data_IF_517997173174
#
_entry.id   IF_517997173174
#
_cell.length_a   1.000
_cell.length_b   1.000
_cell.length_c   1.000
_cell.angle_alpha   90.00
_cell.angle_beta   90.00
_cell.angle_gamma   90.00
#
_symmetry.space_group_name_H-M   'P 1'
#
loop_
_entity.id
_entity.type
_entity.pdbx_description
1 polymer ?
#
# COMPACT_ATOMS: atom_id res chain seq x y z
N UNK A 1 -21.86 -19.83 28.84
CA UNK A 1 -23.10 -19.74 28.57
C UNK A 1 -23.48 -19.28 26.69
N UNK A 2 -24.01 -19.76 25.93
CA UNK A 2 -24.50 -19.88 24.64
C UNK A 2 -25.53 -19.11 24.87
N UNK A 3 -25.96 -18.32 23.59
CA UNK A 3 -27.04 -17.28 23.39
C UNK A 3 -28.59 -17.94 23.78
N UNK A 4 -28.87 -19.02 23.85
CA UNK A 4 -30.41 -19.93 24.52
C UNK A 4 -30.50 -20.25 25.69
N UNK A 5 -29.35 -19.61 26.62
CA UNK A 5 -29.56 -19.41 28.46
C UNK A 5 -29.62 -21.19 29.13
N UNK A 6 -29.19 -22.17 28.43
CA UNK A 6 -28.85 -23.11 28.96
C UNK A 6 -27.46 -23.65 29.79
N UNK A 7 -27.21 -23.81 30.71
CA UNK A 7 -25.90 -24.06 31.21
C UNK A 7 -25.35 -25.28 30.36
N UNK A 8 -24.92 -25.21 29.83
CA UNK A 8 -24.10 -26.33 28.80
C UNK A 8 -22.60 -26.87 30.08
N UNK A 9 -22.90 -28.15 30.52
CA UNK A 9 -21.98 -28.65 31.61
C UNK A 9 -20.82 -29.74 30.30
N UNK A 10 -19.60 -29.28 30.58
CA UNK A 10 -18.34 -29.85 29.58
C UNK A 10 -18.08 -31.14 30.28
N UNK A 11 -18.63 -32.30 29.31
CA UNK A 11 -17.90 -33.44 29.59
C UNK A 11 -16.50 -33.89 28.79
N UNK A 12 -15.92 -34.08 29.24
CA UNK A 12 -14.62 -34.32 28.91
C UNK A 12 -14.64 -36.10 28.11
N UNK A 13 -13.83 -36.81 27.10
CA UNK A 13 -13.94 -37.94 26.65
C UNK A 13 -13.76 -39.06 28.35
N UNK A 14 -13.16 -38.89 28.63
CA UNK A 14 -12.51 -39.76 30.54
C UNK A 14 -13.77 -39.42 30.95
N UNK A 15 -14.44 -38.16 30.93
CA UNK A 15 -15.55 -38.02 32.10
C UNK A 15 -16.68 -38.86 31.44
N UNK A 16 -17.42 -39.48 30.27
CA UNK A 16 -17.80 -40.13 29.51
C UNK A 16 -17.75 -41.38 29.47
N UNK A 17 -16.32 -41.33 29.78
CA UNK A 17 -15.98 -43.19 29.51
C UNK A 17 -16.02 -43.73 31.44
N UNK A 18 -15.63 -42.91 32.05
CA UNK A 18 -16.10 -42.62 33.77
C UNK A 18 -17.41 -43.45 33.81
N UNK A 19 -18.40 -42.16 33.41
CA UNK A 19 -19.90 -42.41 33.26
C UNK A 19 -20.19 -43.57 32.95
N UNK A 20 -19.79 -44.18 32.04
CA UNK A 20 -19.88 -45.33 31.11
C UNK A 20 -19.41 -46.73 32.08
N UNK A 21 -18.54 -46.46 32.29
CA UNK A 21 -17.89 -47.72 33.49
C UNK A 21 -18.62 -48.19 34.67
N UNK A 22 -19.10 -46.51 34.97
CA UNK A 22 -19.77 -46.67 36.21
C UNK A 22 -20.85 -47.41 35.92
N UNK A 23 -21.76 -46.99 35.12
CA UNK A 23 -23.20 -47.63 34.21
C UNK A 23 -23.04 -49.19 34.60
N UNK A 24 -21.31 -50.02 33.54
CA UNK A 24 -21.51 -50.93 33.50
C UNK A 24 -20.96 -52.10 35.17
N UNK A 25 -20.20 -51.16 35.88
CA UNK A 25 -19.99 -52.16 37.09
C UNK A 25 -21.36 -52.11 37.95
N UNK A 26 -22.38 -51.04 37.91
CA UNK A 26 -23.35 -50.89 38.99
C UNK A 26 -24.29 -52.24 38.38
N UNK A 27 -24.04 -52.24 37.22
CA UNK A 27 -25.30 -53.88 36.37
C UNK A 27 -23.94 -54.63 36.48
N UNK A 28 -23.40 -54.69 37.04
CA UNK A 28 -22.38 -56.33 36.66
C UNK A 28 -22.65 -57.89 37.32
N UNK A 29 -23.66 -57.04 38.98
CA UNK A 29 -24.19 -58.50 39.27
C UNK A 29 -25.29 -58.10 39.97
N UNK A 30 -26.35 -56.91 39.94
CA UNK A 30 -27.62 -57.20 39.72
C UNK A 30 -28.15 -56.55 38.26
N UNK A 31 -29.10 -57.34 37.77
CA UNK A 31 -29.89 -57.30 36.57
C UNK A 31 -31.01 -55.86 36.61
N UNK A 32 -31.37 -56.20 37.66
CA UNK A 32 -32.77 -55.04 37.95
C UNK A 32 -32.00 -53.85 38.47
N UNK A 33 -30.96 -53.33 38.69
CA UNK A 33 -30.18 -52.36 38.54
C UNK A 33 -30.16 -51.46 36.84
N UNK A 34 -30.24 -52.05 35.99
CA UNK A 34 -30.22 -51.83 34.40
C UNK A 34 -30.96 -50.55 34.18
N UNK A 35 -32.15 -50.54 34.80
CA UNK A 35 -32.79 -48.66 34.43
C UNK A 35 -32.54 -47.75 35.09
N UNK A 36 -31.82 -47.81 36.20
CA UNK A 36 -31.16 -46.62 36.97
C UNK A 36 -29.61 -46.42 36.28
N UNK A 37 -29.11 -47.13 35.98
CA UNK A 37 -27.90 -47.55 34.90
C UNK A 37 -27.67 -46.16 33.81
N UNK A 38 -29.37 -47.20 33.08
CA UNK A 38 -29.40 -47.00 31.96
C UNK A 38 -30.49 -44.90 31.65
N UNK A 39 -30.78 -44.78 33.05
CA UNK A 39 -31.02 -43.37 33.35
C UNK A 39 -29.82 -42.36 32.93
N UNK A 40 -29.08 -42.56 34.06
CA UNK A 40 -27.93 -41.81 34.27
C UNK A 40 -27.28 -41.74 32.45
N UNK A 41 -26.70 -42.80 31.90
CA UNK A 41 -26.41 -42.97 30.44
C UNK A 41 -27.20 -42.03 29.60
N UNK A 42 -28.68 -42.14 29.51
CA UNK A 42 -29.17 -41.52 29.21
C UNK A 42 -29.20 -39.89 29.11
N UNK A 43 -29.38 -39.52 30.58
CA UNK A 43 -28.71 -38.18 31.35
C UNK A 43 -28.00 -37.04 30.73
N UNK A 44 -26.72 -38.12 30.48
CA UNK A 44 -25.28 -37.62 29.67
C UNK A 44 -25.31 -37.37 28.83
N UNK A 45 -26.12 -38.30 28.05
CA UNK A 45 -25.53 -38.38 26.24
C UNK A 45 -24.12 -38.44 25.92
N UNK A 46 -23.87 -39.75 26.58
CA UNK A 46 -22.37 -39.88 26.46
C UNK A 46 -22.51 -41.36 25.43
N UNK A 47 -24.03 -41.65 25.11
CA UNK A 47 -23.71 -43.09 23.73
C UNK A 47 -25.66 -42.77 23.61
N UNK A 48 -25.92 -43.55 22.47
CA UNK A 48 -27.06 -43.05 22.05
C UNK A 48 -28.13 -44.12 22.56
N UNK A 49 -29.39 -43.34 22.46
CA UNK A 49 -30.20 -44.09 23.63
C UNK A 49 -30.86 -45.39 22.86
N UNK A 50 -30.46 -45.87 21.56
CA UNK A 50 -31.04 -46.81 21.22
C UNK A 50 -30.14 -48.30 21.28
N UNK A 51 -28.50 -47.79 21.98
CA UNK A 51 -27.55 -49.00 22.20
C UNK A 51 -27.97 -48.71 23.87
N UNK A 52 -27.81 -47.61 24.54
CA UNK A 52 -27.73 -48.16 25.81
C UNK A 52 -28.37 -49.29 26.87
N UNK A 53 -29.65 -49.99 26.07
CA UNK A 53 -30.03 -51.16 26.68
C UNK A 53 -28.83 -52.36 27.10
N UNK A 54 -28.55 -52.17 25.19
CA UNK A 54 -28.00 -53.46 24.61
C UNK A 54 -26.72 -53.43 25.34
N UNK A 55 -26.13 -52.05 25.40
CA UNK A 55 -24.73 -52.10 26.17
C UNK A 55 -24.44 -52.64 27.38
N UNK A 56 -25.98 -52.03 28.43
CA UNK A 56 -25.80 -52.66 29.95
C UNK A 56 -25.96 -53.90 30.24
N UNK A 57 -26.99 -54.39 28.99
CA UNK A 57 -27.58 -55.78 29.37
C UNK A 57 -26.14 -57.08 29.04
N UNK A 58 -25.03 -56.66 28.38
CA UNK A 58 -23.65 -57.25 27.99
C UNK A 58 -23.07 -57.56 29.64
N UNK A 59 -23.30 -56.43 30.60
CA UNK A 59 -22.14 -56.67 31.69
C UNK A 59 -23.53 -57.59 32.93
N UNK A 60 -24.65 -57.55 32.84
CA UNK A 60 -25.56 -58.22 33.56
C UNK A 60 -26.25 -59.63 33.51
N UNK A 61 -25.59 -60.64 34.04
CA UNK A 61 -26.14 -62.02 33.16
C UNK A 61 -27.79 -62.36 33.56
N UNK A 62 -28.38 -62.78 32.47
CA UNK A 62 -29.81 -62.64 31.89
C UNK A 62 -31.11 -63.28 33.06
N UNK A 63 -31.66 -62.54 33.57
CA UNK A 63 -32.88 -63.24 34.23
C UNK A 63 -33.36 -63.97 33.47
N UNK A 64 -34.67 -64.86 34.24
CA UNK A 64 -35.99 -65.93 33.76
C UNK A 64 -36.03 -65.14 32.77
N UNK A 65 -36.77 -65.32 31.10
CA UNK A 65 -37.07 -64.46 29.91
C UNK A 65 -38.31 -63.54 30.36
N UNK A 66 -39.11 -63.87 31.37
CA UNK A 66 -40.56 -63.13 31.75
C UNK A 66 -40.08 -61.61 32.43
N UNK A 67 -38.68 -62.39 33.28
CA UNK A 67 -38.20 -60.55 34.15
C UNK A 67 -37.83 -59.82 33.34
N UNK A 68 -36.53 -61.04 32.45
CA UNK A 68 -35.84 -59.95 31.22
C UNK A 68 -36.76 -58.74 30.76
N UNK A 69 -37.68 -59.08 29.78
CA UNK A 69 -38.71 -58.49 28.98
C UNK A 69 -39.38 -57.50 30.34
N UNK A 70 -39.77 -57.36 31.44
CA UNK A 70 -40.04 -56.60 32.55
C UNK A 70 -38.81 -55.42 32.41
N UNK A 71 -37.96 -55.93 32.75
CA UNK A 71 -36.44 -55.21 33.14
C UNK A 71 -36.34 -53.80 32.13
N UNK A 72 -36.44 -54.61 30.35
CA UNK A 72 -36.40 -53.85 29.00
C UNK A 72 -37.40 -52.95 29.09
N UNK A 73 -38.20 -52.92 29.18
CA UNK A 73 -39.89 -51.83 29.37
C UNK A 73 -39.39 -51.07 30.32
N UNK A 74 -38.73 -51.55 31.91
CA UNK A 74 -38.26 -50.49 32.46
C UNK A 74 -37.23 -49.56 32.03
N UNK A 75 -35.71 -49.83 31.26
CA UNK A 75 -35.29 -49.67 31.27
C UNK A 75 -35.30 -48.43 29.76
N UNK A 76 -36.22 -49.15 28.62
CA UNK A 76 -36.59 -48.32 27.66
C UNK A 76 -37.50 -46.61 28.23
N UNK A 77 -38.33 -47.02 29.07
CA UNK A 77 -38.66 -45.96 30.17
C UNK A 77 -37.84 -44.89 30.75
N UNK A 78 -37.01 -45.30 31.29
CA UNK A 78 -35.57 -44.60 32.04
C UNK A 78 -35.04 -44.06 31.32
N UNK A 79 -34.39 -44.85 30.16
CA UNK A 79 -34.01 -43.93 28.99
C UNK A 79 -34.54 -42.90 28.59
N UNK A 80 -36.10 -42.57 27.84
CA UNK A 80 -36.89 -41.56 28.08
C UNK A 80 -36.61 -40.49 28.82
N UNK A 81 -37.11 -41.05 30.13
CA UNK A 81 -36.57 -39.93 31.54
C UNK A 81 -35.21 -39.35 31.25
N UNK A 82 -33.95 -39.97 31.46
CA UNK A 82 -32.96 -39.65 31.49
C UNK A 82 -32.63 -38.98 29.94
N UNK A 83 -33.18 -38.48 29.16
CA UNK A 83 -33.03 -37.85 27.81
C UNK A 83 -34.10 -36.89 28.03
N UNK A 84 -34.99 -36.71 28.84
CA UNK A 84 -36.06 -35.10 28.57
C UNK A 84 -35.02 -34.35 30.31
N UNK A 85 -34.38 -35.52 30.48
CA UNK A 85 -33.27 -34.51 31.68
C UNK A 85 -32.06 -34.15 31.52
N UNK A 86 -32.09 -34.33 30.01
CA UNK A 86 -30.65 -34.28 29.63
C UNK A 86 -29.91 -32.98 29.83
N UNK A 87 -28.64 -33.50 30.51
CA UNK A 87 -27.44 -32.47 30.88
C UNK A 87 -26.93 -32.10 29.96
N UNK A 88 -27.50 -30.69 28.87
CA UNK A 88 -26.54 -30.78 27.73
C UNK A 88 -25.37 -30.71 27.77
N UNK A 89 -24.07 -30.97 27.73
CA UNK A 89 -23.03 -31.13 27.30
C UNK A 89 -22.51 -31.78 25.65
N UNK A 90 -22.46 -30.34 25.24
CA UNK A 90 -21.12 -30.26 24.05
C UNK A 90 -19.85 -31.21 24.26
N UNK A 91 -20.01 -32.47 23.67
CA UNK A 91 -18.36 -32.96 22.69
C UNK A 91 -17.94 -32.73 22.32
N UNK A 92 -17.00 -32.22 23.11
CA UNK A 92 -15.85 -31.25 21.73
C UNK A 92 -14.72 -32.74 20.98
N UNK A 93 -15.19 -32.87 19.58
CA UNK A 93 -14.38 -33.87 19.00
C UNK A 93 -12.74 -33.35 19.37
N UNK A 94 -11.97 -34.06 19.52
CA UNK A 94 -10.95 -34.56 19.68
C UNK A 94 -10.21 -33.85 18.09
N UNK A 95 -9.89 -32.96 17.96
CA UNK A 95 -9.26 -32.59 16.45
C UNK A 95 -7.42 -33.24 17.18
N UNK A 96 -7.09 -33.88 16.90
CA UNK A 96 -5.85 -34.73 17.29
C UNK A 96 -4.55 -33.76 17.15
N UNK A 97 -4.32 -33.15 17.91
CA UNK A 97 -3.14 -32.06 18.01
C UNK A 97 -1.94 -32.75 16.59
N UNK A 98 -1.73 -33.87 16.83
CA UNK A 98 -1.53 -34.64 15.41
C UNK A 98 -1.37 -34.06 13.75
N UNK A 99 -3.17 -34.36 13.79
CA UNK A 99 -3.95 -33.88 12.80
C UNK A 99 -3.86 -32.05 12.52
N UNK A 100 -3.96 -31.09 13.07
CA UNK A 100 -3.56 -30.05 13.39
C UNK A 100 -2.03 -29.93 12.31
N UNK A 101 -1.31 -30.65 13.05
CA UNK A 101 0.38 -30.27 13.28
C UNK A 101 0.42 -31.00 11.18
N UNK A 102 -0.41 -32.21 10.95
CA UNK A 102 -0.30 -33.08 9.66
C UNK A 102 -0.51 -31.79 8.40
N UNK A 103 -2.34 -31.00 8.86
CA UNK A 103 -2.84 -30.03 7.82
C UNK A 103 -1.95 -28.33 8.07
N UNK A 104 -1.57 -28.43 8.83
CA UNK A 104 -0.20 -27.08 9.06
C UNK A 104 0.94 -27.62 7.99
N UNK A 105 1.58 -28.86 8.19
CA UNK A 105 3.16 -29.03 7.69
C UNK A 105 2.28 -29.55 6.11
N UNK A 106 1.08 -29.55 5.94
CA UNK A 106 0.62 -29.91 4.25
C UNK A 106 0.57 -28.80 3.64
N UNK A 107 -0.29 -27.87 3.87
CA UNK A 107 0.04 -26.27 4.02
C UNK A 107 1.43 -25.39 3.79
N UNK A 108 1.90 -25.69 4.72
CA UNK A 108 3.57 -25.60 4.86
C UNK A 108 4.34 -26.15 3.62
N UNK A 109 4.04 -27.20 2.94
CA UNK A 109 4.89 -27.96 2.29
C UNK A 109 4.07 -27.48 1.04
N UNK A 110 3.18 -26.95 0.82
CA UNK A 110 2.23 -26.25 -0.48
C UNK A 110 3.01 -25.22 -0.94
N UNK A 111 3.46 -24.55 0.40
CA UNK A 111 4.10 -22.93 0.02
C UNK A 111 5.23 -22.73 -0.02
N UNK A 112 6.05 -23.77 0.58
CA UNK A 112 7.56 -23.80 -0.11
C UNK A 112 7.36 -24.61 -1.31
N UNK A 113 6.46 -25.30 -2.14
CA UNK A 113 6.72 -25.45 -3.36
C UNK A 113 6.30 -24.62 -4.18
N UNK A 114 5.19 -23.33 -3.79
CA UNK A 114 4.55 -22.21 -4.59
C UNK A 114 6.44 -21.58 -4.28
N UNK A 115 6.86 -21.23 -3.79
CA UNK A 115 7.80 -20.30 -3.42
C UNK A 115 9.20 -20.99 -3.94
N UNK A 116 9.32 -22.07 -4.04
CA UNK A 116 10.65 -22.67 -4.97
C UNK A 116 10.31 -22.71 -6.23
N UNK A 117 9.00 -23.16 -6.73
CA UNK A 117 8.66 -22.51 -7.71
C UNK A 117 8.82 -21.23 -8.57
N UNK A 118 8.22 -20.09 -7.71
CA UNK A 118 8.18 -18.67 -8.05
C UNK A 118 10.10 -18.51 -7.91
N UNK A 119 11.18 -18.70 -7.05
CA UNK A 119 12.76 -18.62 -7.38
C UNK A 119 12.75 -19.28 -8.82
N UNK A 120 12.33 -20.55 -9.17
CA UNK A 120 12.90 -21.27 -10.40
C UNK A 120 12.38 -20.43 -11.52
N UNK A 121 11.29 -19.62 -11.23
CA UNK A 121 10.67 -18.89 -12.81
C UNK A 121 11.27 -18.00 -12.67
N UNK A 122 11.83 -17.03 -11.75
CA UNK A 122 12.69 -16.27 -11.25
C UNK A 122 14.30 -16.28 -11.61
N UNK A 123 14.64 -17.33 -11.17
CA UNK A 123 16.10 -17.73 -11.83
C UNK A 123 16.33 -18.24 -13.80
N UNK A 124 15.02 -18.74 -13.89
CA UNK A 124 14.59 -18.92 -15.07
C UNK A 124 15.08 -17.78 -16.41
N UNK A 125 13.80 -16.45 -15.45
CA UNK A 125 14.10 -15.19 -16.25
C UNK A 125 15.39 -14.43 -15.68
N UNK A 126 16.14 -15.02 -15.00
CA UNK A 126 17.30 -14.64 -14.53
C UNK A 126 18.59 -14.57 -15.48
N UNK A 127 18.24 -16.01 -15.60
CA UNK A 127 19.17 -16.76 -17.20
C UNK A 127 18.99 -16.06 -18.42
N UNK A 128 17.71 -15.22 -18.93
CA UNK A 128 17.65 -14.72 -19.99
C UNK A 128 18.15 -13.24 -20.07
N UNK A 129 18.94 -12.21 -18.82
CA UNK A 129 19.52 -11.12 -18.62
C UNK A 129 20.36 -11.37 -19.71
N UNK A 130 21.17 -10.08 -20.54
CA UNK A 130 21.98 -10.09 -21.08
C UNK A 130 23.32 -10.11 -20.23
N UNK A 131 24.34 -10.92 -20.49
CA UNK A 131 25.36 -10.96 -20.17
C UNK A 131 25.97 -9.75 -20.25
N UNK A 132 27.35 -9.36 -19.69
CA UNK A 132 27.99 -7.85 -19.41
C UNK A 132 28.56 -7.79 -21.03
N UNK A 133 29.32 -8.61 -21.31
CA UNK A 133 29.69 -8.76 -22.64
C UNK A 133 28.84 -8.55 -23.96
N UNK A 134 27.36 -9.13 -23.77
CA UNK A 134 26.38 -9.47 -24.68
C UNK A 134 25.81 -7.65 -24.58
N UNK A 135 26.12 -6.77 -23.44
CA UNK A 135 25.47 -5.39 -23.43
C UNK A 135 26.52 -4.64 -23.96
N UNK A 136 27.81 -4.98 -24.28
CA UNK A 136 28.53 -4.29 -25.18
C UNK A 136 28.36 -3.21 -26.49
N UNK A 137 27.86 -2.32 -26.55
CA UNK A 137 27.50 -1.40 -27.65
C UNK A 137 29.00 -1.42 -28.60
N UNK A 138 29.21 -1.55 -29.75
CA UNK A 138 30.02 -0.82 -30.83
C UNK A 138 29.58 0.34 -30.69
N UNK A 139 30.46 1.79 -31.66
CA UNK A 139 30.12 2.96 -31.52
C UNK A 139 28.71 3.33 -32.43
N UNK A 140 28.08 2.90 -33.58
CA UNK A 140 27.11 2.50 -34.59
C UNK A 140 25.84 2.10 -33.58
N UNK A 141 26.00 1.32 -32.94
CA UNK A 141 25.50 0.65 -31.69
C UNK A 141 24.73 1.50 -30.94
N UNK A 142 25.95 2.24 -30.62
CA UNK A 142 25.42 3.53 -29.90
C UNK A 142 24.59 4.60 -29.98
N UNK A 143 25.41 5.21 -30.98
CA UNK A 143 24.52 5.97 -32.12
C UNK A 143 23.27 5.72 -32.40
N UNK A 144 22.73 4.44 -32.56
CA UNK A 144 21.20 4.12 -33.33
C UNK A 144 20.38 3.70 -31.77
N UNK A 145 20.67 3.85 -30.24
CA UNK A 145 19.78 3.58 -29.07
C UNK A 145 19.01 4.89 -29.72
N UNK A 146 17.63 4.17 -28.96
CA UNK A 146 16.62 5.33 -28.87
C UNK A 146 16.71 6.10 -27.33
N UNK A 147 16.12 7.41 -27.86
CA UNK A 147 16.19 7.94 -26.74
C UNK A 147 15.51 7.99 -25.71
N UNK A 148 15.58 8.28 -24.57
CA UNK A 148 14.72 8.13 -23.42
C UNK A 148 13.54 7.88 -23.25
N UNK A 149 12.80 6.92 -22.66
CA UNK A 149 12.08 6.66 -22.85
C UNK A 149 11.08 7.26 -21.39
N UNK A 150 9.63 7.79 -21.44
CA UNK A 150 9.63 8.37 -20.35
C UNK A 150 8.30 7.74 -20.00
N UNK A 151 8.19 7.72 -18.11
CA UNK A 151 7.17 6.56 -17.67
C UNK A 151 5.89 7.68 -17.74
N UNK A 152 6.50 9.48 -17.49
CA UNK A 152 5.81 10.41 -17.03
C UNK A 152 6.38 11.62 -18.20
N UNK A 153 5.59 11.75 -18.97
CA UNK A 153 6.58 13.11 -19.63
C UNK A 153 7.31 13.93 -19.21
N UNK A 154 8.35 14.28 -19.70
CA UNK A 154 9.43 15.06 -19.08
C UNK A 154 10.01 15.41 -17.36
N UNK A 155 9.09 14.40 -16.70
CA UNK A 155 9.15 14.09 -15.29
C UNK A 155 9.57 12.77 -14.86
N UNK A 156 9.34 11.77 -15.22
CA UNK A 156 9.89 10.23 -14.70
C UNK A 156 10.18 9.38 -15.91
N UNK A 157 11.50 9.66 -16.41
CA UNK A 157 11.83 8.39 -17.15
C UNK A 157 12.05 7.21 -16.79
N UNK A 158 11.91 5.72 -17.81
CA UNK A 158 12.26 5.06 -17.24
C UNK A 158 13.67 4.45 -17.07
N UNK A 159 13.63 3.44 -16.56
CA UNK A 159 15.00 2.76 -15.96
C UNK A 159 15.66 3.76 -15.19
N UNK A 160 14.94 4.73 -14.40
CA UNK A 160 16.07 5.29 -13.20
C UNK A 160 15.62 5.43 -12.14
N UNK A 161 16.69 5.64 -11.09
CA UNK A 161 16.63 6.31 -10.11
C UNK A 161 16.14 7.83 -9.80
N UNK A 162 14.91 8.04 -8.97
CA UNK A 162 14.42 9.07 -8.79
C UNK A 162 14.57 9.74 -7.55
N UNK A 163 14.56 10.60 -7.00
CA UNK A 163 14.64 11.45 -5.60
C UNK A 163 13.48 12.26 -5.66
N UNK A 164 12.38 12.12 -4.63
CA UNK A 164 11.42 13.30 -4.36
C UNK A 164 11.71 13.61 -2.68
N UNK A 165 11.94 14.75 -2.73
CA UNK A 165 12.28 15.68 -1.47
C UNK A 165 11.47 16.72 -1.13
N UNK A 166 11.47 17.37 0.04
CA UNK A 166 10.52 18.15 0.76
C UNK A 166 10.66 18.44 2.35
N UNK A 167 10.05 19.65 2.79
CA UNK A 167 9.83 19.87 4.50
C UNK A 167 9.06 18.63 4.69
N UNK A 168 9.09 18.16 5.94
CA UNK A 168 8.29 17.41 6.97
C UNK A 168 6.68 17.79 6.36
N UNK A 169 5.90 16.77 6.28
CA UNK A 169 4.15 17.14 5.97
C UNK A 169 3.83 17.96 4.48
N UNK A 170 4.91 18.30 4.00
CA UNK A 170 4.84 19.34 2.67
C UNK A 170 3.45 18.53 1.65
N UNK A 171 3.43 17.50 1.85
CA UNK A 171 2.54 16.31 0.89
C UNK A 171 3.29 15.44 -0.12
N UNK A 172 4.26 15.27 0.42
CA UNK A 172 5.23 14.26 -0.78
C UNK A 172 5.07 12.94 -1.45
N UNK A 173 4.21 12.44 -0.08
CA UNK A 173 3.32 10.48 -0.70
C UNK A 173 2.15 11.10 -0.80
N UNK A 174 1.54 12.57 -0.97
CA UNK A 174 0.37 12.60 -2.06
C UNK A 174 1.03 13.08 -3.42
N UNK A 175 2.11 13.61 -3.53
CA UNK A 175 2.48 13.67 -4.79
C UNK A 175 2.71 12.33 -5.72
N UNK A 176 3.45 11.41 -4.78
CA UNK A 176 4.13 10.42 -5.50
C UNK A 176 2.81 9.23 -5.44
N UNK A 177 1.88 9.11 -4.90
CA UNK A 177 0.27 8.43 -4.94
C UNK A 177 0.13 8.78 -6.33
N UNK A 178 -0.04 10.20 -6.38
CA UNK A 178 -0.66 10.45 -7.45
C UNK A 178 0.09 9.97 -8.79
N UNK A 179 1.05 10.25 -9.17
CA UNK A 179 2.08 9.41 -10.06
C UNK A 179 1.79 8.21 -10.06
N UNK A 180 2.08 7.75 -8.80
CA UNK A 180 1.82 5.83 -8.73
C UNK A 180 0.27 5.52 -9.19
N UNK A 181 -0.63 6.51 -8.90
CA UNK A 181 -2.20 5.70 -9.65
C UNK A 181 -2.44 6.26 -11.06
N UNK A 182 -1.60 7.35 -11.75
CA UNK A 182 -1.96 7.63 -13.00
C UNK A 182 -0.95 6.36 -13.96
N UNK A 183 0.26 6.15 -13.29
CA UNK A 183 1.18 5.05 -14.17
C UNK A 183 0.02 3.74 -14.12
N UNK A 184 -0.22 3.60 -12.72
CA UNK A 184 -1.06 2.25 -12.85
C UNK A 184 -2.33 1.70 -13.12
N UNK A 185 -3.31 3.20 -13.41
CA UNK A 185 -4.47 3.53 -13.88
C UNK A 185 -4.39 3.17 -15.80
N UNK A 186 -3.14 4.23 -16.29
CA UNK A 186 -2.99 4.61 -17.45
C UNK A 186 -4.05 6.05 -17.68
N UNK A 187 -3.54 6.56 -16.96
CA UNK A 187 -4.43 8.05 -16.67
C UNK A 187 -3.01 9.59 -17.02
N UNK A 188 -3.25 10.12 -17.87
CA UNK A 188 -2.62 11.33 -17.83
C UNK A 188 -2.77 11.90 -16.28
N UNK A 189 -0.62 12.22 -15.95
CA UNK A 189 -0.66 12.38 -14.99
C UNK A 189 -0.45 14.28 -15.04
N UNK A 190 -1.76 14.74 -14.74
CA UNK A 190 -1.85 15.97 -14.42
C UNK A 190 -1.54 16.91 -15.88
N UNK A 191 -2.33 16.54 -16.77
CA UNK A 191 -2.18 16.74 -18.18
C UNK A 191 -0.91 16.22 -18.82
N UNK A 192 -0.03 15.72 -18.30
CA UNK A 192 1.31 14.96 -18.92
C UNK A 192 1.19 13.58 -19.59
N UNK A 193 1.18 13.14 -20.22
CA UNK A 193 1.40 11.40 -21.03
C UNK A 193 1.59 10.58 -20.25
N UNK A 194 1.17 9.39 -19.91
CA UNK A 194 1.83 8.41 -19.12
C UNK A 194 1.91 6.88 -19.61
N UNK A 195 2.72 6.46 -19.44
CA UNK A 195 2.91 4.80 -20.13
C UNK A 195 2.71 4.06 -18.91
N UNK A 196 1.34 3.50 -19.49
CA UNK A 196 0.81 2.72 -18.07
C UNK A 196 1.62 1.14 -17.72
N UNK A 197 1.62 1.14 -16.69
CA UNK A 197 2.58 -0.43 -16.29
C UNK A 197 1.92 -0.34 -14.59
N UNK A 198 2.47 -1.74 -14.25
CA UNK A 198 2.29 -2.27 -12.94
C UNK A 198 3.40 -1.15 -12.32
N UNK A 199 2.60 -1.02 -10.91
CA UNK A 199 3.06 -0.06 -10.09
C UNK A 199 3.29 -0.63 -8.14
N UNK A 200 4.45 -0.76 -8.08
CA UNK A 200 4.88 -1.12 -6.77
C UNK A 200 4.77 -0.13 -5.52
N UNK A 201 3.70 0.52 -4.57
CA UNK A 201 4.33 1.36 -4.15
C UNK A 201 4.57 0.41 -2.78
N UNK A 202 6.07 0.79 -1.88
CA UNK A 202 6.00 0.52 -0.50
C UNK A 202 6.01 2.11 0.37
N UNK A 203 4.22 1.55 1.11
CA UNK A 203 3.79 2.27 2.35
C UNK A 203 5.10 2.04 3.64
N UNK A 204 5.96 2.51 3.76
CA UNK A 204 6.99 2.16 4.57
C UNK A 204 6.48 3.10 6.49
N UNK A 205 5.70 4.06 6.02
CA UNK A 205 5.37 4.43 7.67
C UNK A 205 3.91 3.85 8.16
N UNK A 206 3.59 2.66 7.64
CA UNK A 206 2.33 1.96 7.87
C UNK A 206 0.93 1.90 7.45
N UNK A 207 0.61 0.61 7.08
CA UNK A 207 -0.69 0.75 6.15
C UNK A 207 -1.93 1.59 6.35
N UNK A 208 -1.75 2.20 7.95
CA UNK A 208 -3.33 2.91 8.30
C UNK A 208 -3.21 4.29 7.38
N UNK A 209 -4.37 4.29 6.15
CA UNK A 209 -4.46 5.10 5.62
C UNK A 209 -3.86 5.30 3.99
N UNK A 210 -3.40 4.66 3.64
CA UNK A 210 -2.81 4.09 2.28
C UNK A 210 -4.35 3.99 1.50
N UNK A 211 -4.89 3.13 2.21
CA UNK A 211 -6.66 2.70 1.52
C UNK A 211 -7.07 3.75 1.16
N UNK A 212 -7.17 4.68 2.04
CA UNK A 212 -8.23 5.51 1.66
C UNK A 212 -8.13 6.64 1.22
N UNK A 213 -6.53 7.09 0.75
CA UNK A 213 -5.90 8.04 -0.21
C UNK A 213 -5.99 7.51 -1.88
N UNK A 214 -5.70 6.16 -2.01
CA UNK A 214 -5.76 5.11 -3.18
C UNK A 214 -7.27 5.20 -3.87
N UNK A 215 -8.28 4.72 -2.61
CA UNK A 215 -9.64 5.43 -3.05
C UNK A 215 -10.52 6.42 -2.91
N UNK A 216 -9.80 7.27 -2.68
CA UNK A 216 -9.66 8.93 -3.11
C UNK A 216 -9.01 9.15 -4.34
N UNK A 217 -8.05 8.86 -4.80
CA UNK A 217 -7.56 8.85 -6.30
C UNK A 217 -8.55 7.98 -7.20
N UNK A 218 -8.76 6.85 -6.86
CA UNK A 218 -9.73 5.78 -7.41
C UNK A 218 -11.07 6.80 -8.10
N UNK A 219 -12.04 7.61 -6.95
CA UNK A 219 -13.23 8.01 -7.22
C UNK A 219 -12.57 9.26 -7.82
N UNK A 220 -11.80 10.07 -7.62
CA UNK A 220 -11.94 11.57 -8.54
C UNK A 220 -11.53 10.94 -10.03
N UNK A 221 -10.68 10.01 -10.27
CA UNK A 221 -10.18 9.48 -12.27
C UNK A 221 -10.32 8.40 -12.28
N UNK A 222 -10.93 7.72 -11.81
CA UNK A 222 -11.25 6.00 -12.16
C UNK A 222 -13.00 6.41 -11.91
N UNK A 223 -13.51 6.96 -11.51
CA UNK A 223 -15.05 6.70 -11.34
C UNK A 223 -15.58 5.84 -10.33
N UNK A 224 -14.35 5.99 -8.96
CA UNK A 224 -14.74 4.66 -8.11
C UNK A 224 -14.36 3.28 -8.49
N UNK A 225 -13.80 2.86 -9.33
CA UNK A 225 -13.23 1.14 -9.68
C UNK A 225 -11.82 1.22 -9.06
N UNK A 226 -11.58 0.04 -8.70
CA UNK A 226 -9.97 -0.25 -8.47
C UNK A 226 -8.86 0.36 -9.36
N UNK A 227 -7.85 0.45 -9.24
CA UNK A 227 -6.93 0.42 -10.01
C UNK A 227 -5.98 -0.56 -9.94
N UNK A 228 -6.19 -1.46 -10.92
CA UNK A 228 -5.74 -3.08 -10.89
C UNK A 228 -4.14 -3.09 -10.88
N UNK A 229 -3.35 -2.23 -11.72
CA UNK A 229 -2.04 -2.41 -11.81
C UNK A 229 -1.06 -1.69 -10.15
N UNK A 230 -2.40 -1.02 -9.38
CA UNK A 230 -1.26 -0.78 -8.80
C UNK A 230 -1.87 -1.99 -7.27
N UNK A 231 -0.66 -2.32 -6.46
CA UNK A 231 -0.15 -3.13 -5.84
C UNK A 231 1.00 -1.97 -4.80
N UNK A 232 0.64 -2.50 -3.27
CA UNK A 232 0.62 -1.55 -2.23
C UNK A 232 1.52 -2.57 -1.00
N UNK A 233 2.77 -2.76 -0.56
CA UNK A 233 3.45 -2.85 0.45
C UNK A 233 3.29 -2.21 1.62
N UNK A 234 2.23 -2.86 2.58
CA UNK A 234 1.78 -1.58 3.82
C UNK A 234 3.27 -1.89 5.12
N UNK A 235 4.13 -2.18 4.50
CA UNK A 235 5.23 -2.91 5.79
C UNK A 235 6.67 -2.19 4.56
N UNK A 236 7.65 -1.41 6.14
CA UNK A 236 8.98 -1.23 5.46
C UNK A 236 9.97 -2.64 5.57
N UNK A 237 10.21 -2.99 4.31
CA UNK A 237 11.50 -3.61 4.05
C UNK A 237 12.81 -3.21 4.44
N UNK A 238 13.01 -3.89 5.05
CA UNK A 238 14.90 -3.22 5.15
C UNK A 238 15.61 -3.63 4.57
N UNK A 239 16.17 -2.54 3.74
CA UNK A 239 17.24 -2.15 2.42
C UNK A 239 18.83 -3.03 2.84
N UNK A 240 19.45 -3.20 4.22
CA UNK A 240 20.67 -3.38 4.81
C UNK A 240 20.30 -5.06 5.13
N UNK A 241 19.47 -6.18 4.87
CA UNK A 241 18.89 -6.94 4.66
C UNK A 241 19.18 -7.87 3.32
N UNK A 242 19.38 -8.96 2.78
CA UNK A 242 19.97 -9.69 1.64
C UNK A 242 18.57 -10.45 1.45
N UNK A 243 17.86 -10.89 2.32
CA UNK A 243 16.51 -11.54 2.20
C UNK A 243 15.19 -10.75 2.01
N UNK A 244 15.08 -9.49 2.20
CA UNK A 244 14.09 -8.58 1.47
C UNK A 244 14.49 -7.98 0.76
N UNK A 245 15.90 -7.78 0.27
CA UNK A 245 16.35 -7.44 -1.09
C UNK A 245 16.22 -8.24 -2.07
N UNK A 246 16.38 -9.70 -1.69
CA UNK A 246 15.96 -10.57 -3.10
C UNK A 246 14.66 -11.04 -2.69
N UNK A 247 13.62 -10.81 -1.66
CA UNK A 247 12.25 -11.19 -1.75
C UNK A 247 11.78 -9.87 -2.43
N UNK A 248 12.64 -8.94 -3.17
CA UNK A 248 11.78 -7.67 -3.88
C UNK A 248 12.44 -7.73 -5.37
N UNK A 249 13.30 -8.30 -5.26
CA UNK A 249 13.99 -8.77 -6.72
C UNK A 249 13.28 -9.73 -7.44
N UNK A 250 12.60 -10.82 -6.82
CA UNK A 250 12.43 -11.66 -6.78
C UNK A 250 10.69 -11.26 -7.48
N UNK A 251 9.83 -10.16 -6.36
CA UNK A 251 8.90 -9.80 -6.84
C UNK A 251 8.85 -8.92 -8.24
N UNK A 252 9.97 -7.88 -8.11
CA UNK A 252 9.88 -6.91 -9.79
C UNK A 252 10.10 -7.82 -10.64
N UNK A 253 10.82 -9.15 -10.19
CA UNK A 253 10.78 -10.09 -11.87
C UNK A 253 9.55 -10.78 -12.25
N UNK A 254 9.19 -11.01 -11.22
CA UNK A 254 7.70 -11.54 -11.43
C UNK A 254 6.43 -10.94 -12.23
N UNK A 255 6.60 -9.07 -11.40
CA UNK A 255 5.52 -8.45 -12.15
C UNK A 255 5.63 -7.58 -13.31
N UNK A 256 7.42 -7.49 -13.08
CA UNK A 256 8.26 -6.40 -14.20
C UNK A 256 7.40 -4.80 -13.93
N UNK A 257 7.37 -4.61 -12.32
CA UNK A 257 6.97 -3.24 -12.38
C UNK A 257 7.49 -1.82 -13.22
N UNK A 258 6.31 -1.26 -13.87
CA UNK A 258 6.91 -0.21 -14.28
C UNK A 258 7.62 0.91 -13.21
N UNK A 259 7.08 1.16 -11.84
CA UNK A 259 7.31 1.99 -11.23
C UNK A 259 7.22 0.89 -9.89
N UNK A 260 8.72 1.57 -8.67
CA UNK A 260 8.68 0.76 -7.53
C UNK A 260 8.69 2.05 -6.52
N UNK A 261 7.76 2.38 -5.62
CA UNK A 261 7.70 3.77 -5.03
C UNK A 261 8.33 3.36 -3.44
N UNK A 262 9.46 3.84 -3.01
CA UNK A 262 9.95 3.68 -1.73
C UNK A 262 9.67 4.82 -0.83
N UNK A 263 8.60 5.00 0.05
CA UNK A 263 8.09 5.85 0.62
C UNK A 263 7.95 5.45 2.51
N UNK A 264 8.76 5.99 3.31
CA UNK A 264 10.39 6.84 2.58
C UNK A 264 11.65 5.97 2.92
N UNK A 265 12.79 6.66 2.24
CA UNK A 265 13.99 6.38 2.43
C UNK A 265 14.52 5.86 3.83
N UNK A 266 13.95 6.84 4.62
CA UNK A 266 14.46 6.37 6.32
C UNK A 266 13.77 5.87 7.01
N UNK A 267 12.49 4.91 6.17
CA UNK A 267 11.94 3.48 7.08
C UNK A 267 12.51 2.54 6.01
N UNK A 268 13.30 2.28 4.78
CA UNK A 268 13.28 1.37 4.59
C UNK A 268 14.92 1.10 4.39
N UNK A 269 15.98 2.07 4.55
CA UNK A 269 17.05 1.81 5.09
C UNK A 269 17.75 1.31 6.08
N UNK A 270 16.60 0.60 6.78
CA UNK A 270 16.86 0.09 8.47
C UNK A 270 17.85 0.58 9.07
N UNK A 271 18.78 0.23 9.78
CA UNK A 271 19.75 0.61 10.69
C UNK A 271 21.07 0.89 10.13
N UNK A 272 20.62 2.06 8.78
CA UNK A 272 21.90 2.62 7.81
C UNK A 272 22.07 4.05 8.95
N UNK A 273 23.19 4.23 8.46
CA UNK A 273 23.22 5.76 8.96
C UNK A 273 23.37 6.69 7.57
N UNK A 274 22.15 7.37 7.79
CA UNK A 274 21.94 8.38 7.10
C UNK A 274 22.98 9.31 6.24
N UNK A 275 23.38 9.87 7.14
CA UNK A 275 24.91 10.68 6.75
C UNK A 275 26.49 10.26 6.24
N UNK A 276 26.19 8.40 6.54
CA UNK A 276 27.55 7.56 6.27
C UNK A 276 27.11 7.25 4.30
N UNK A 277 27.94 7.89 3.77
CA UNK A 277 28.49 7.83 2.96
C UNK A 277 28.33 5.86 2.05
N UNK A 278 29.26 5.18 2.83
CA UNK A 278 29.48 3.76 2.62
C UNK A 278 27.80 3.10 2.86
N UNK A 279 27.38 3.72 4.04
CA UNK A 279 26.12 3.06 4.19
C UNK A 279 24.96 3.04 3.33
N UNK A 280 24.90 4.61 2.95
CA UNK A 280 23.98 5.10 1.69
C UNK A 280 24.12 4.06 0.59
N UNK A 281 25.78 4.31 -0.22
CA UNK A 281 26.09 3.28 -0.93
C UNK A 281 25.40 1.96 -1.13
N UNK A 282 25.08 1.23 -0.12
CA UNK A 282 25.20 0.27 0.07
C UNK A 282 23.11 0.19 0.14
N UNK A 283 22.60 1.04 0.75
CA UNK A 283 21.44 1.41 0.37
C UNK A 283 20.94 2.02 -1.14
N UNK A 284 22.05 2.95 -1.82
CA UNK A 284 21.44 2.61 -3.20
C UNK A 284 21.99 1.61 -3.98
N UNK A 285 22.97 0.74 -3.76
CA UNK A 285 23.25 -0.77 -4.50
C UNK A 285 21.74 -1.53 -4.21
N UNK A 286 21.39 -1.65 -3.48
CA UNK A 286 20.44 -2.54 -3.15
C UNK A 286 18.86 -2.11 -3.85
N UNK A 287 18.44 -0.71 -3.83
CA UNK A 287 17.37 0.24 -4.89
C UNK A 287 17.93 -0.21 -6.08
N UNK A 288 19.29 -0.46 -6.80
CA UNK A 288 19.57 0.02 -8.28
C UNK A 288 19.26 -2.34 -8.34
N UNK A 289 19.54 -2.80 -7.49
CA UNK A 289 19.69 -4.39 -8.12
C UNK A 289 17.82 -4.73 -8.13
N UNK A 290 17.01 -4.45 -7.10
CA UNK A 290 15.85 -4.30 -6.83
C UNK A 290 14.98 -3.85 -8.69
N UNK A 291 15.88 -2.61 -8.65
CA UNK A 291 15.02 -1.63 -10.36
C UNK A 291 15.67 -2.99 -11.05
N UNK A 292 16.67 -3.17 -11.73
CA UNK A 292 17.51 -4.29 -12.48
C UNK A 292 16.87 -5.66 -12.75
N UNK A 293 15.85 -6.39 -11.69
CA UNK A 293 15.36 -7.23 -11.64
C UNK A 293 14.02 -6.94 -12.72
N UNK A 294 13.73 -5.71 -12.91
CA UNK A 294 12.58 -5.78 -13.75
C UNK A 294 13.39 -5.16 -15.26
N UNK A 295 12.49 -5.21 -15.91
CA UNK A 295 12.78 -4.84 -18.06
C UNK A 295 12.93 -2.97 -18.04
N UNK A 296 12.24 -2.72 -16.79
CA UNK A 296 11.44 -1.17 -17.64
C UNK A 296 11.81 -0.56 -16.13
N UNK A 297 12.23 -1.00 -14.92
CA UNK A 297 11.75 -0.62 -13.43
C UNK A 297 11.96 0.66 -13.07
N UNK A 298 11.22 1.85 -12.77
CA UNK A 298 11.76 2.80 -12.06
C UNK A 298 11.96 3.00 -10.92
N UNK A 299 12.61 3.43 -10.10
CA UNK A 299 12.86 3.49 -8.58
C UNK A 299 12.94 5.16 -7.96
N UNK A 300 11.71 5.14 -7.23
CA UNK A 300 10.94 6.62 -6.84
C UNK A 300 11.51 6.81 -5.25
N UNK A 301 12.16 7.27 -4.83
CA UNK A 301 12.84 6.95 -3.71
C UNK A 301 12.26 8.35 -2.93
N UNK A 302 11.43 8.32 -1.62
CA UNK A 302 10.91 9.77 -1.13
C UNK A 302 11.87 9.77 0.06
N UNK A 303 12.32 11.09 0.25
CA UNK A 303 13.24 11.71 1.38
C UNK A 303 12.73 13.31 1.99
N UNK A 304 13.37 13.02 2.78
CA UNK A 304 13.16 14.42 3.62
C UNK A 304 14.31 15.57 3.12
N UNK A 305 14.41 16.93 3.07
CA UNK A 305 15.02 18.16 3.23
C UNK A 305 15.69 17.99 4.46
N UNK A 306 17.12 18.23 4.08
CA UNK A 306 17.74 18.82 5.23
C UNK A 306 17.42 20.06 5.63
N UNK A 307 18.47 20.65 7.01
CA UNK A 307 18.03 21.89 7.67
C UNK A 307 18.47 23.03 6.40
N UNK A 308 18.82 22.73 5.63
CA UNK A 308 19.12 24.08 4.86
C UNK A 308 18.35 23.89 3.34
N UNK A 309 17.19 22.92 3.45
CA UNK A 309 16.40 22.66 2.44
C UNK A 309 16.69 22.35 1.42
N UNK A 310 17.92 21.61 1.25
CA UNK A 310 18.54 20.53 0.20
C UNK A 310 18.35 19.42 0.28
N UNK A 311 18.03 18.29 0.02
CA UNK A 311 18.20 16.69 -0.10
C UNK A 311 18.93 16.29 0.99
N UNK A 312 18.19 16.02 1.76
CA UNK A 312 18.47 15.03 3.35
C UNK A 312 19.68 14.13 2.84
N UNK A 313 20.35 13.73 3.53
CA UNK A 313 21.38 12.58 3.93
C UNK A 313 23.20 12.94 3.28
N UNK A 314 23.54 11.76 2.63
CA UNK A 314 24.94 12.06 1.60
C UNK A 314 24.53 12.55 0.57
N UNK A 315 25.41 13.22 0.36
CA UNK A 315 25.71 13.88 -1.27
C UNK A 315 26.00 12.76 -2.11
N UNK A 316 26.45 11.58 -1.75
CA UNK A 316 26.15 10.27 -2.57
C UNK A 316 24.68 9.91 -3.19
N UNK A 317 23.61 10.66 -2.38
CA UNK A 317 22.38 10.56 -3.21
C UNK A 317 21.83 11.52 -4.41
N UNK A 318 22.42 12.44 -3.67
CA UNK A 318 22.22 13.59 -5.08
C UNK A 318 23.39 12.84 -6.39
N UNK A 319 24.29 12.49 -5.91
CA UNK A 319 25.59 12.06 -7.43
C UNK A 319 24.85 10.64 -7.80
N UNK A 320 23.96 9.64 -7.61
CA UNK A 320 23.59 8.51 -7.67
C UNK A 320 22.27 8.98 -8.34
N UNK A 321 21.68 10.15 -8.24
CA UNK A 321 20.36 10.23 -8.92
C UNK A 321 20.15 10.32 -10.36
N UNK A 322 19.41 10.12 -11.14
CA UNK A 322 19.14 10.30 -12.37
C UNK A 322 18.02 12.04 -12.63
N UNK A 323 17.30 11.45 -11.61
CA UNK A 323 16.59 12.70 -11.45
C UNK A 323 16.08 13.17 -9.99
N UNK A 324 16.42 14.43 -9.47
CA UNK A 324 15.98 14.89 -8.18
C UNK A 324 14.68 16.01 -8.54
N UNK A 325 13.52 15.52 -7.65
CA UNK A 325 12.16 16.31 -7.64
C UNK A 325 12.31 16.85 -6.10
N UNK A 326 12.39 18.46 -5.76
CA UNK A 326 11.87 18.99 -4.87
C UNK A 326 10.22 19.19 -4.81
N UNK A 327 9.70 18.81 -3.95
CA UNK A 327 8.37 19.44 -3.40
C UNK A 327 8.36 20.75 -2.41
N UNK A 328 7.71 21.68 -2.33
CA UNK A 328 8.29 22.81 -1.58
C UNK A 328 6.92 24.08 -1.46
N UNK A 329 6.88 24.41 -0.43
CA UNK A 329 5.33 25.48 -0.43
C UNK A 329 4.73 24.80 0.45
N UNK A 330 3.39 25.42 0.65
CA UNK A 330 2.10 24.91 2.00
C UNK A 330 0.76 24.40 0.83
N UNK A 331 0.24 23.77 1.99
CA UNK A 331 -1.07 22.86 1.08
C UNK A 331 -1.92 22.78 -0.36
N UNK A 332 -2.01 24.71 -0.12
CA UNK A 332 -2.91 25.59 -0.92
C UNK A 332 -1.86 25.67 -2.26
N UNK A 333 -0.93 26.15 -1.88
CA UNK A 333 0.18 25.92 -3.21
C UNK A 333 1.72 25.27 -2.72
N UNK A 334 1.80 24.40 -3.92
CA UNK A 334 3.04 23.33 -3.70
C UNK A 334 3.86 23.78 -5.60
N UNK A 335 5.15 23.48 -4.93
CA UNK A 335 5.46 23.85 -6.62
C UNK A 335 6.42 22.44 -6.45
N UNK A 336 6.30 21.76 -7.64
CA UNK A 336 7.59 20.80 -8.00
C UNK A 336 8.06 21.16 -8.95
N UNK A 337 9.75 20.61 -8.37
CA UNK A 337 10.77 21.79 -9.33
C UNK A 337 11.75 19.96 -9.39
N UNK A 338 12.00 20.12 -10.50
CA UNK A 338 13.32 19.14 -11.22
C UNK A 338 14.55 19.80 -10.80
N UNK A 339 14.88 19.70 -9.87
CA UNK A 339 16.44 20.31 -9.54
C UNK A 339 17.57 19.29 -10.33
N UNK A 340 17.77 18.43 -10.75
CA UNK A 340 18.25 17.82 -11.31
C UNK A 340 17.81 16.55 -12.28
N UNK A 341 17.76 16.76 -13.58
CA UNK A 341 17.55 15.83 -14.87
C UNK A 341 18.99 15.78 -15.81
N UNK A 342 19.04 13.90 -15.89
CA UNK A 342 19.96 13.74 -16.67
C UNK A 342 19.83 13.78 -18.53
N UNK A 343 18.85 13.48 -18.45
CA UNK A 343 18.17 13.44 -20.38
C UNK A 343 17.26 14.53 -20.57
N UNK A 344 17.73 15.64 -19.94
CA UNK A 344 15.80 16.22 -20.28
C UNK A 344 17.04 17.76 -19.70
N UNK A 345 16.04 19.03 -19.58
CA UNK A 345 16.49 20.41 -19.19
C UNK A 345 15.69 20.16 -18.02
N UNK A 346 16.48 20.16 -16.48
CA UNK A 346 15.43 20.74 -15.19
C UNK A 346 14.81 22.11 -15.06
N UNK A 347 13.87 22.07 -14.01
CA UNK A 347 13.35 23.36 -13.90
C UNK A 347 11.76 22.97 -13.37
N UNK A 348 10.58 24.00 -13.52
CA UNK A 348 9.26 23.89 -12.56
C UNK A 348 8.71 22.86 -13.60
N UNK A 349 8.46 21.41 -13.29
CA UNK A 349 7.52 20.65 -13.35
C UNK A 349 6.15 21.24 -13.36
N UNK A 350 5.73 21.91 -12.43
CA UNK A 350 4.06 22.08 -12.00
C UNK A 350 4.14 22.66 -10.70
N UNK A 351 3.04 23.46 -10.37
CA UNK A 351 2.11 24.13 -9.38
C UNK A 351 1.08 23.27 -9.29
N UNK A 352 1.01 22.84 -7.85
CA UNK A 352 -0.38 21.86 -7.14
C UNK A 352 -1.05 22.21 -6.04
N UNK A 353 -1.85 22.03 -5.78
CA UNK A 353 -2.74 21.76 -4.14
C UNK A 353 -2.79 20.55 -3.75
N UNK A 354 -3.22 20.29 -2.31
CA UNK A 354 -3.96 19.03 -2.04
C UNK A 354 -4.86 19.75 -1.45
N UNK A 355 -6.22 19.54 -2.38
CA UNK A 355 -7.71 18.95 -2.42
C UNK A 355 -7.72 18.28 -1.43
N UNK A 356 -9.23 18.27 -0.49
CA UNK A 356 -9.75 17.45 -0.02
C UNK A 356 -10.96 16.59 -0.53
N UNK A 357 -10.91 15.29 -0.28
CA UNK A 357 -11.71 14.52 -0.71
C UNK A 357 -12.90 14.09 0.86
N UNK A 358 -13.73 14.89 0.68
CA UNK A 358 -14.72 14.47 1.74
C UNK A 358 -15.25 12.89 2.08
N UNK A 359 -15.46 12.15 0.80
CA UNK A 359 -16.19 10.99 0.90
C UNK A 359 -14.90 10.10 1.62
N UNK A 360 -13.74 10.50 1.83
CA UNK A 360 -12.64 9.55 2.20
C UNK A 360 -11.53 10.04 3.18
N UNK A 361 -12.16 11.10 3.95
CA UNK A 361 -11.27 11.88 5.23
C UNK A 361 -9.85 12.22 4.68
N UNK A 362 -9.45 12.52 3.52
CA UNK A 362 -8.15 12.98 3.53
C UNK A 362 -8.16 13.56 1.89
N UNK A 363 -7.05 14.02 1.45
CA UNK A 363 -6.12 15.17 0.30
C UNK A 363 -5.68 13.84 -1.06
N UNK A 364 -6.08 14.86 -2.25
CA UNK A 364 -5.93 14.09 -3.20
C UNK A 364 -4.81 15.70 -3.88
N UNK A 365 -4.08 15.17 -4.59
CA UNK A 365 -3.23 16.09 -5.17
C UNK A 365 -3.78 17.12 -6.90
N UNK A 366 -4.17 18.55 -6.98
CA UNK A 366 -4.61 19.13 -7.77
C UNK A 366 -3.72 19.94 -8.61
N UNK A 367 -3.70 20.04 -10.34
CA UNK A 367 -3.24 21.08 -10.27
C UNK A 367 -3.49 22.53 -10.26
N UNK A 368 -2.84 23.39 -10.52
CA UNK A 368 -3.12 24.76 -9.98
C UNK A 368 -2.68 25.55 -11.58
N UNK A 369 -3.85 26.19 -12.31
CA UNK A 369 -3.70 26.98 -13.36
C UNK A 369 -3.01 28.24 -12.83
N UNK A 370 -2.36 29.21 -13.51
CA UNK A 370 -1.54 30.91 -13.34
C UNK A 370 -3.03 31.63 -12.84
N UNK A 371 -2.84 32.35 -11.33
CA UNK A 371 -3.90 33.02 -10.72
C UNK A 371 -4.75 32.65 -9.75
N UNK A 372 -4.59 30.83 -10.10
CA UNK A 372 -5.67 30.24 -9.05
C UNK A 372 -5.10 29.46 -7.77
N UNK A 373 -3.77 30.07 -7.56
CA UNK A 373 -2.93 29.61 -6.30
C UNK A 373 -3.84 30.34 -5.20
N UNK A 374 -3.79 29.20 -3.89
CA UNK A 374 -4.22 29.81 -2.47
C UNK A 374 -3.09 29.90 -1.32
N UNK A 375 -2.63 31.07 -1.90
CA UNK A 375 -1.39 31.30 -0.57
C UNK A 375 -1.86 31.57 0.43
N UNK A 376 -1.20 31.40 2.07
CA UNK A 376 -1.33 32.26 3.19
C UNK A 376 -0.47 34.08 3.27
N UNK A 377 -1.11 35.14 3.67
CA UNK A 377 -0.89 36.19 3.95
C UNK A 377 -1.14 37.11 2.77
N UNK A 378 -1.47 38.15 3.11
CA UNK A 378 -2.11 39.20 2.32
C UNK A 378 -1.11 39.46 1.07
N UNK A 379 -0.05 39.42 1.25
CA UNK A 379 0.57 40.38 -0.21
C UNK A 379 1.32 38.94 -1.12
N UNK A 380 0.89 37.87 -0.51
CA UNK A 380 1.13 37.00 -1.20
C UNK A 380 -0.26 36.64 -2.49
N UNK A 381 -1.48 36.28 -1.63
CA UNK A 381 -2.88 36.97 -1.98
C UNK A 381 -3.08 37.65 -3.25
N UNK A 382 -2.35 39.27 -3.03
CA UNK A 382 -2.08 40.09 -3.58
C UNK A 382 -1.44 39.88 -4.69
N UNK A 383 -0.43 39.69 -4.81
CA UNK A 383 0.62 38.87 -5.83
C UNK A 383 0.28 37.87 -6.64
N UNK A 384 -0.74 36.68 -5.79
CA UNK A 384 -1.52 35.89 -7.23
C UNK A 384 -2.77 36.64 -7.27
N UNK A 385 -3.24 37.44 -7.25
CA UNK A 385 -4.65 38.56 -7.83
C UNK A 385 -3.48 38.70 -9.56
N UNK A 386 -2.47 39.66 -9.03
CA UNK A 386 -1.91 40.09 -10.26
C UNK A 386 -1.59 39.02 -11.17
N UNK A 387 -1.12 37.77 -10.68
CA UNK A 387 -0.65 37.02 -11.95
C UNK A 387 -2.61 36.89 -11.98
N UNK A 388 -3.69 36.94 -11.87
CA UNK A 388 -4.74 36.31 -12.41
C UNK A 388 -5.05 37.23 -13.40
N UNK A 389 -4.90 38.75 -12.94
CA UNK A 389 -4.95 39.71 -14.04
C UNK A 389 -3.63 39.44 -15.54
N UNK A 390 -2.50 39.27 -15.26
CA UNK A 390 -1.45 39.32 -16.27
C UNK A 390 -1.96 37.59 -17.43
N UNK A 391 -2.64 37.03 -16.54
CA UNK A 391 -2.80 35.17 -17.27
C UNK A 391 -4.24 35.93 -18.42
N UNK A 392 -5.04 36.52 -18.35
CA UNK A 392 -6.49 37.02 -18.65
C UNK A 392 -5.47 38.36 -19.98
N UNK A 393 -4.97 39.24 -19.51
CA UNK A 393 -4.32 40.03 -20.26
C UNK A 393 -3.41 40.15 -21.49
N UNK A 394 -2.38 39.18 -21.07
CA UNK A 394 -1.06 38.73 -21.46
C UNK A 394 -0.62 37.39 -21.33
N UNK A 395 -1.48 36.70 -20.80
CA UNK A 395 -1.16 34.93 -20.95
C UNK A 395 -0.60 34.36 -22.24
N UNK A 396 -0.87 34.69 -23.41
CA UNK A 396 -0.57 34.62 -24.62
C UNK A 396 0.36 34.77 -25.58
N UNK A 397 0.16 36.51 -24.72
CA UNK A 397 1.44 37.09 -25.18
C UNK A 397 2.58 37.78 -24.83
N UNK A 398 2.71 37.53 -23.44
CA UNK A 398 3.61 37.81 -22.75
C UNK A 398 3.62 39.38 -22.66
N UNK A 399 3.76 40.16 -21.64
CA UNK A 399 4.23 41.89 -21.61
C UNK A 399 5.58 42.21 -21.18
N UNK A 400 6.09 43.43 -21.27
CA UNK A 400 7.25 43.82 -21.13
C UNK A 400 6.63 44.30 -19.42
N UNK A 401 8.07 44.19 -18.58
CA UNK A 401 7.83 44.63 -16.95
C UNK A 401 7.11 46.08 -16.90
N UNK A 402 7.02 46.98 -17.95
CA UNK A 402 6.66 48.37 -17.66
C UNK A 402 5.37 48.30 -18.09
N UNK A 403 4.41 47.85 -19.12
CA UNK A 403 3.39 47.26 -19.66
C UNK A 403 2.52 47.10 -18.41
N UNK A 404 3.02 46.11 -18.10
CA UNK A 404 2.37 45.31 -16.75
C UNK A 404 2.27 45.91 -15.19
N UNK A 405 2.98 46.83 -15.08
CA UNK A 405 3.55 47.60 -13.77
C UNK A 405 2.14 48.54 -14.17
N UNK A 406 2.45 49.22 -15.19
CA UNK A 406 1.29 50.39 -15.62
C UNK A 406 -0.28 49.95 -15.39
N UNK A 407 -0.43 48.59 -16.37
CA UNK A 407 -1.78 47.97 -15.92
C UNK A 407 -1.70 47.27 -14.97
N UNK A 408 -1.34 47.14 -14.23
CA UNK A 408 -1.61 46.23 -12.49
C UNK A 408 -1.56 47.67 -11.75
N UNK A 409 -1.53 49.04 -11.92
CA UNK A 409 -1.87 50.51 -11.09
C UNK A 409 -3.44 50.27 -11.68
N UNK A 410 -3.85 50.56 -12.59
CA UNK A 410 -4.98 50.48 -12.92
C UNK A 410 -5.89 49.37 -12.47
N UNK A 411 -5.62 48.33 -12.43
CA UNK A 411 -6.96 46.98 -12.11
C UNK A 411 -6.97 46.96 -10.74
N UNK A 412 -6.00 47.22 -10.05
CA UNK A 412 -5.88 46.92 -8.21
C UNK A 412 -5.47 48.05 -7.36
N UNK A 413 -5.40 49.28 -8.02
CA UNK A 413 -5.75 50.54 -7.56
C UNK A 413 -4.72 50.68 -6.52
N UNK A 414 -3.47 50.11 -7.12
CA UNK A 414 -2.22 49.83 -6.07
C UNK A 414 -1.29 51.05 -6.20
N UNK A 415 -0.07 51.82 -5.96
CA UNK A 415 1.04 52.43 -5.83
C UNK A 415 2.16 51.65 -7.29
N UNK A 416 2.62 52.19 -8.20
CA UNK A 416 3.53 51.58 -9.25
C UNK A 416 4.93 51.17 -8.03
N UNK A 417 5.15 51.13 -7.11
CA UNK A 417 5.93 50.83 -6.03
C UNK A 417 5.47 49.72 -5.68
N UNK A 418 4.03 49.62 -5.59
CA UNK A 418 3.52 48.16 -5.03
C UNK A 418 3.37 46.87 -6.22
N UNK A 419 3.06 47.74 -7.28
CA UNK A 419 2.53 46.83 -8.53
C UNK A 419 4.07 46.02 -9.19
N UNK A 420 5.53 47.27 -8.71
CA UNK A 420 6.98 46.71 -8.65
C UNK A 420 7.17 45.11 -8.20
N UNK A 421 7.10 45.62 -7.04
CA UNK A 421 6.86 44.44 -5.53
C UNK A 421 5.99 43.39 -6.17
N UNK A 422 4.76 43.46 -6.76
CA UNK A 422 4.01 41.92 -6.83
C UNK A 422 4.69 41.34 -7.88
N UNK A 423 5.52 42.11 -9.04
CA UNK A 423 6.10 41.72 -10.31
C UNK A 423 7.41 40.91 -9.77
N UNK A 424 7.92 41.49 -9.05
CA UNK A 424 9.02 40.78 -7.77
C UNK A 424 9.03 39.84 -7.49
N UNK A 425 8.01 39.55 -6.64
CA UNK A 425 7.52 38.45 -5.94
C UNK A 425 7.05 37.26 -6.96
N UNK A 426 6.38 37.67 -8.21
CA UNK A 426 6.15 36.62 -8.93
C UNK A 426 7.32 36.26 -9.61
N UNK A 427 8.11 36.74 -10.18
CA UNK A 427 9.76 36.62 -10.72
C UNK A 427 10.16 35.46 -9.70
N UNK A 428 10.07 36.43 -8.09
CA UNK A 428 11.23 35.41 -7.60
C UNK A 428 10.67 33.99 -7.22
N UNK A 429 9.26 33.93 -7.05
CA UNK A 429 8.13 32.67 -7.22
C UNK A 429 8.27 31.64 -8.21
N UNK A 430 9.39 32.27 -9.22
CA UNK A 430 9.04 31.77 -10.82
C UNK A 430 7.40 31.39 -11.76
N UNK A 431 6.40 32.45 -11.13
CA UNK A 431 4.89 32.53 -11.54
C UNK A 431 5.30 33.51 -12.65
N UNK A 432 6.18 34.06 -12.90
CA UNK A 432 6.59 34.58 -14.47
C UNK A 432 8.10 34.47 -14.68
N UNK A 433 7.78 34.17 -16.20
CA UNK A 433 9.56 33.69 -16.77
C UNK A 433 9.95 35.42 -16.86
N UNK A 434 11.40 35.87 -16.75
CA UNK A 434 11.79 36.89 -16.99
C UNK A 434 13.12 37.55 -17.63
N UNK A 435 12.73 38.04 -18.98
CA UNK A 435 13.89 37.87 -20.23
C UNK A 435 14.70 39.34 -19.96
N UNK A 436 15.83 38.79 -20.02
CA UNK A 436 15.93 40.67 -20.15
C UNK A 436 16.73 40.69 -21.43
N UNK A 437 15.90 41.42 -22.63
CA UNK A 437 16.63 42.34 -23.93
C UNK A 437 17.12 43.44 -23.75
N UNK A 438 18.03 43.58 -24.59
CA UNK A 438 18.58 45.35 -24.41
C UNK A 438 17.69 46.72 -24.21
N UNK A 439 16.45 46.20 -24.05
CA UNK A 439 16.02 47.48 -23.70
C UNK A 439 15.09 47.29 -22.74
N UNK A 440 14.43 46.35 -22.77
CA UNK A 440 13.45 46.22 -21.91
C UNK A 440 13.42 44.55 -21.25
N UNK A 441 12.65 44.37 -19.93
CA UNK A 441 12.69 42.57 -19.62
C UNK A 441 11.31 42.26 -19.98
N UNK A 442 11.46 41.19 -20.77
CA UNK A 442 9.98 40.59 -21.14
C UNK A 442 9.66 39.61 -20.13
N UNK A 443 7.98 39.30 -19.81
CA UNK A 443 7.54 38.69 -19.08
C UNK A 443 6.87 37.91 -19.82
N UNK A 444 6.61 36.73 -19.53
CA UNK A 444 5.67 35.21 -19.66
C UNK A 444 5.01 34.11 -18.75
N UNK A 445 4.33 33.21 -18.57
CA UNK A 445 3.84 32.56 -18.37
C UNK A 445 5.06 31.50 -18.15
N UNK A 446 5.58 30.83 -17.50
CA UNK A 446 6.33 29.87 -17.23
C UNK A 446 5.07 28.53 -17.85
N UNK A 447 5.67 27.73 -18.80
CA UNK A 447 4.68 26.30 -19.08
C UNK A 447 3.75 26.01 -18.56
N UNK A 448 2.19 26.07 -18.49
CA UNK A 448 1.29 25.35 -17.94
C UNK A 448 1.56 24.09 -17.60
N UNK A 449 1.62 23.61 -16.11
CA UNK A 449 0.78 22.25 -16.30
C UNK A 449 -0.32 22.23 -16.11
N UNK A 450 -0.81 21.28 -17.36
CA UNK A 450 -2.11 21.56 -17.93
C UNK A 450 -2.77 20.94 -16.79
N UNK A 451 -3.95 21.01 -16.05
CA UNK A 451 -5.33 20.30 -15.68
C UNK A 451 -5.61 19.48 -16.50
N UNK A 452 -5.58 18.12 -15.63
CA UNK A 452 -6.73 17.63 -16.38
C UNK A 452 -7.77 18.44 -17.30
N UNK A 453 -8.48 17.61 -18.18
CA UNK A 453 -9.61 18.04 -19.09
C UNK A 453 -10.31 17.61 -17.59
N UNK A 454 -11.18 18.74 -17.33
CA UNK A 454 -12.28 18.51 -16.65
C UNK A 454 -13.25 18.36 -17.58
N UNK A 455 -14.11 17.36 -17.98
CA UNK A 455 -15.11 16.31 -18.44
C UNK A 455 -16.43 17.08 -18.22
#
# INVERSE_FOLDING_TARGET
MNLDGVDFVRVTRDKADEIRKRGAERVTSDHDAIPDAAFELARWGVMPSAEIYGYLRDFAPEAKKKHAAKVQARAEKAIAKGRAELTRGYIAPIVDELTIESEIEEKLHGLRVLDAARERRAAERAGDLPSLVSQVLDWRALEAQPEPRWIVADVIPERATVFVYGASGVGKSFACQSIAASIAGGFDWLGRPVVAGPVLYIFAEGGAGAGKRFAALADAWHRGKPIDGLQVLPVAPNLTSEIDVAELESLNREHDFAMIVYDTLNRVAGDAEENSATAMGGILNAIERIRRAGSRTTSVVVTHSGKGGDLRGSSALWAAADVVLKLSGEPGYLKLEAEKQKDADGGIVGFYRLAPSRRHDTLILQGIAPGQAEPSGVQATQAEEALAHFDRAFGVTGSTRSEFRDALVEWMDVSKATAQRYIGVLIADHRLAAESGARSTRLSLPHAPTTLPLD
#
